data_IF_392302919566
#
_entry.id   IF_392302919566
#
_cell.length_a   1.000
_cell.length_b   1.000
_cell.length_c   1.000
_cell.angle_alpha   90.00
_cell.angle_beta   90.00
_cell.angle_gamma   90.00
#
_symmetry.space_group_name_H-M   'P 1'
#
loop_
_entity.id
_entity.type
_entity.pdbx_description
1 polymer ?
#
# COMPACT_ATOMS: atom_id res chain seq x y z
N UNK A 1 19.82 -2.57 -9.03
CA UNK A 1 18.51 -3.56 -8.93
C UNK A 1 18.39 -4.58 -7.71
N UNK A 2 19.45 -5.28 -7.26
CA UNK A 2 19.64 -6.05 -6.30
C UNK A 2 18.69 -5.03 -4.67
N UNK A 3 19.40 -4.00 -4.30
CA UNK A 3 18.53 -3.28 -3.67
C UNK A 3 16.98 -3.22 -3.30
N UNK A 4 16.71 -2.66 -4.84
CA UNK A 4 15.16 -2.50 -5.13
C UNK A 4 14.16 -3.83 -4.68
N UNK A 5 14.86 -4.97 -4.97
CA UNK A 5 14.28 -6.29 -4.59
C UNK A 5 14.46 -5.96 -3.16
N UNK A 6 15.59 -6.23 -2.15
CA UNK A 6 15.56 -5.78 -0.71
C UNK A 6 14.77 -5.05 -0.41
N UNK A 7 14.55 -3.97 -0.60
CA UNK A 7 13.45 -2.95 -0.65
C UNK A 7 12.39 -3.64 -0.34
N UNK A 8 12.08 -3.83 -1.42
CA UNK A 8 10.36 -4.36 -1.92
C UNK A 8 10.40 -5.42 -0.85
N UNK A 9 11.13 -6.63 -0.71
CA UNK A 9 10.60 -8.08 0.07
C UNK A 9 11.09 -7.43 1.64
N UNK A 10 11.74 -6.04 2.15
CA UNK A 10 12.14 -5.18 3.38
C UNK A 10 10.48 -5.01 3.64
N UNK A 11 9.49 -4.37 2.80
CA UNK A 11 8.53 -3.52 2.56
C UNK A 11 6.85 -4.55 2.97
N UNK A 12 7.38 -6.09 2.16
CA UNK A 12 6.23 -6.72 2.47
C UNK A 12 6.17 -7.32 3.40
N UNK A 13 7.60 -7.30 4.77
CA UNK A 13 7.66 -7.79 5.79
C UNK A 13 7.03 -6.84 7.22
N UNK A 14 7.14 -5.48 6.42
CA UNK A 14 6.26 -4.34 7.07
C UNK A 14 4.79 -4.46 7.82
N UNK A 15 4.16 -4.40 6.36
CA UNK A 15 3.07 -4.48 6.11
C UNK A 15 2.00 -5.08 6.63
N UNK A 16 2.84 -6.72 6.82
CA UNK A 16 2.21 -7.91 7.38
C UNK A 16 1.92 -8.12 9.00
N UNK A 17 2.45 -7.70 9.21
CA UNK A 17 2.77 -8.09 10.71
C UNK A 17 1.54 -7.24 11.40
N UNK A 18 0.41 -6.68 11.46
CA UNK A 18 -0.65 -6.26 11.89
C UNK A 18 -1.84 -7.59 11.21
N UNK A 19 -1.69 -8.83 11.72
CA UNK A 19 -3.04 -9.56 11.56
C UNK A 19 -4.35 -9.83 12.32
N UNK A 20 -5.46 -10.22 12.11
CA UNK A 20 -6.60 -9.80 13.10
C UNK A 20 -6.29 -10.34 13.94
N UNK A 21 -5.65 -11.50 14.23
CA UNK A 21 -5.31 -12.38 15.49
C UNK A 21 -4.14 -11.67 16.44
N UNK A 22 -3.08 -10.99 15.84
CA UNK A 22 -2.19 -10.33 16.78
C UNK A 22 -2.88 -8.70 17.13
N UNK A 23 -4.17 -8.40 16.76
CA UNK A 23 -4.98 -7.40 17.66
C UNK A 23 -5.93 -7.93 18.07
N UNK A 24 -6.22 -9.05 17.97
CA UNK A 24 -7.47 -9.80 18.71
C UNK A 24 -6.78 -10.01 20.40
N UNK A 25 -5.57 -10.52 20.26
CA UNK A 25 -4.37 -11.14 21.31
C UNK A 25 -4.21 -9.76 21.99
N UNK A 26 -3.52 -8.88 21.52
CA UNK A 26 -3.17 -7.68 21.90
C UNK A 26 -4.52 -7.52 22.64
N UNK A 27 -5.52 -6.87 22.19
CA UNK A 27 -6.72 -6.44 22.95
C UNK A 27 -7.33 -7.13 23.94
N UNK A 28 -7.31 -8.34 24.07
CA UNK A 28 -7.92 -9.43 25.17
C UNK A 28 -6.57 -9.27 26.38
N UNK A 29 -5.32 -9.22 25.92
CA UNK A 29 -4.21 -8.77 27.35
C UNK A 29 -4.63 -8.00 28.01
N UNK A 30 -5.35 -6.29 27.28
CA UNK A 30 -5.56 -5.15 27.73
C UNK A 30 -7.00 -5.44 28.64
N UNK A 31 -7.88 -6.19 28.10
CA UNK A 31 -8.73 -6.81 28.73
C UNK A 31 -8.29 -7.48 30.24
N UNK A 32 -7.25 -8.48 30.17
CA UNK A 32 -6.87 -9.27 30.98
C UNK A 32 -6.02 -8.37 31.98
N UNK A 33 -5.99 -7.25 31.48
CA UNK A 33 -4.97 -6.25 32.80
C UNK A 33 -6.42 -5.41 33.27
N UNK A 34 -7.34 -5.90 33.22
CA UNK A 34 -8.36 -4.77 33.39
C UNK A 34 -8.13 -3.20 32.72
N UNK A 35 -7.29 -2.75 31.82
CA UNK A 35 -7.32 -1.84 31.09
C UNK A 35 -8.33 -1.54 29.78
N UNK A 36 -8.86 -2.53 29.50
CA UNK A 36 -10.10 -2.45 28.31
C UNK A 36 -11.53 -3.43 29.43
N UNK A 37 -12.62 -3.08 29.40
CA UNK A 37 -14.31 -3.59 29.91
C UNK A 37 -14.33 -4.44 28.10
N UNK A 38 -14.41 -6.15 29.40
CA UNK A 38 -14.39 -6.91 28.00
C UNK A 38 -15.88 -6.79 27.13
N UNK A 39 -16.83 -6.03 27.52
CA UNK A 39 -17.96 -5.47 27.19
C UNK A 39 -17.34 -4.87 25.83
N UNK A 40 -16.63 -4.02 25.69
CA UNK A 40 -15.83 -2.79 24.49
C UNK A 40 -14.72 -4.09 23.80
N UNK A 41 -14.36 -5.00 24.44
CA UNK A 41 -12.98 -5.60 23.55
C UNK A 41 -13.34 -5.83 21.88
N UNK A 42 -14.86 -6.33 21.75
CA UNK A 42 -15.00 -6.65 20.16
C UNK A 42 -15.15 -5.29 19.07
N UNK A 43 -15.68 -4.15 19.86
CA UNK A 43 -15.38 -3.23 19.17
C UNK A 43 -13.93 -2.41 19.24
N UNK A 44 -13.54 -2.27 20.00
CA UNK A 44 -11.95 -2.16 19.82
C UNK A 44 -10.94 -2.86 18.55
N UNK A 45 -11.61 -4.15 18.62
CA UNK A 45 -10.94 -4.80 17.85
C UNK A 45 -11.35 -4.36 16.09
N UNK A 46 -12.35 -4.20 16.33
CA UNK A 46 -12.94 -3.80 14.98
C UNK A 46 -12.41 -2.73 14.43
N UNK A 47 -12.76 -1.63 15.34
CA UNK A 47 -11.98 -0.23 15.10
C UNK A 47 -10.44 -0.27 14.17
N UNK A 48 -9.14 -1.26 15.50
CA UNK A 48 -8.37 -1.05 14.99
C UNK A 48 -7.93 -1.79 13.93
N UNK A 49 -9.00 -2.94 13.44
CA UNK A 49 -8.49 -3.43 12.11
C UNK A 49 -9.02 -2.55 10.42
N UNK A 50 -9.91 -1.65 11.02
CA UNK A 50 -10.91 -1.11 10.21
C UNK A 50 -9.82 0.50 10.09
N UNK A 51 -9.35 0.93 10.82
CA UNK A 51 -8.16 2.26 10.66
C UNK A 51 -6.90 1.35 10.17
N UNK A 52 -6.77 0.40 10.55
CA UNK A 52 -5.62 -0.43 10.11
C UNK A 52 -5.34 -0.49 8.48
N UNK A 53 -6.82 -1.08 8.35
CA UNK A 53 -6.97 -1.17 6.43
C UNK A 53 -6.91 0.07 6.09
N UNK A 54 -8.00 1.39 6.32
CA UNK A 54 -7.77 2.36 5.74
C UNK A 54 -6.76 2.96 5.71
N UNK A 55 -5.65 2.94 7.07
CA UNK A 55 -4.31 3.44 6.84
C UNK A 55 -2.82 3.14 6.13
N UNK A 56 -3.88 1.36 5.38
CA UNK A 56 -3.05 0.74 4.48
C UNK A 56 -2.85 0.90 3.51
N UNK A 57 -4.08 1.66 2.94
CA UNK A 57 -4.61 1.93 1.37
C UNK A 57 -4.03 3.26 1.05
N UNK A 58 -4.18 4.33 2.39
CA UNK A 58 -3.29 5.37 2.03
C UNK A 58 -1.91 5.29 1.94
N UNK A 59 -1.36 4.19 2.71
CA UNK A 59 0.12 4.17 2.34
C UNK A 59 0.52 3.99 1.03
N UNK A 60 -0.39 2.77 0.85
CA UNK A 60 -0.19 2.44 -0.80
C UNK A 60 -0.05 2.96 -1.91
N UNK A 61 -1.18 4.05 -1.45
CA UNK A 61 -1.82 5.29 -2.46
C UNK A 61 -0.29 6.30 -2.71
N UNK A 62 0.68 6.49 -1.85
CA UNK A 62 1.67 7.46 -1.03
C UNK A 62 2.68 6.50 -1.88
N UNK A 63 2.62 5.27 -1.57
CA UNK A 63 4.26 4.38 -2.38
C UNK A 63 4.25 3.98 -4.11
N UNK A 64 2.84 4.13 -4.37
CA UNK A 64 2.66 4.09 -5.89
C UNK A 64 3.03 5.87 -6.81
N UNK A 65 2.64 6.58 -6.00
CA UNK A 65 2.62 8.17 -6.25
C UNK A 65 4.15 8.13 -5.96
N UNK A 66 4.86 8.20 -5.06
CA UNK A 66 6.64 8.02 -4.96
C UNK A 66 6.99 7.30 -6.04
N UNK A 67 6.56 5.69 -6.38
CA UNK A 67 7.22 5.48 -7.61
C UNK A 67 7.02 5.66 -8.85
N UNK A 68 6.02 5.92 -9.06
CA UNK A 68 5.56 6.81 -10.32
C UNK A 68 6.82 8.16 -10.37
N UNK A 69 6.81 8.92 -9.27
CA UNK A 69 7.52 10.06 -9.07
C UNK A 69 9.28 9.65 -9.81
N UNK A 70 9.49 8.60 -8.92
CA UNK A 70 11.17 8.26 -9.17
C UNK A 70 11.13 7.64 -10.72
N UNK A 71 10.23 6.95 -11.53
CA UNK A 71 10.31 6.63 -12.81
C UNK A 71 10.00 7.60 -13.77
N UNK A 72 9.64 8.38 -13.25
CA UNK A 72 9.61 10.14 -14.13
C UNK A 72 10.94 10.36 -13.88
N UNK A 73 11.65 10.25 -12.93
CA UNK A 73 12.98 11.49 -12.37
C UNK A 73 14.11 10.75 -13.43
N UNK A 74 13.93 9.37 -13.77
CA UNK A 74 14.93 8.46 -14.35
C UNK A 74 14.96 8.43 -15.38
N UNK A 75 13.78 9.31 -16.63
CA UNK A 75 13.61 9.31 -17.75
C UNK A 75 12.72 7.73 -18.41
N UNK A 76 11.73 7.10 -17.58
CA UNK A 76 11.39 6.00 -17.51
C UNK A 76 9.94 6.42 -18.29
N UNK A 77 9.54 6.05 -19.20
CA UNK A 77 7.98 6.11 -20.22
C UNK A 77 7.64 5.58 -19.54
N UNK A 78 6.17 6.09 -19.24
CA UNK A 78 4.95 5.03 -18.80
C UNK A 78 4.24 4.33 -20.28
N UNK A 79 3.16 3.23 -19.92
CA UNK A 79 2.53 2.84 -20.89
C UNK A 79 1.92 3.57 -21.79
N UNK A 80 1.28 4.62 -20.68
CA UNK A 80 0.53 5.58 -21.11
C UNK A 80 0.96 6.60 -22.32
N UNK A 81 1.90 7.12 -22.01
CA UNK A 81 3.46 7.99 -22.60
C UNK A 81 3.29 7.06 -23.90
N UNK A 82 3.61 5.37 -23.92
CA UNK A 82 4.08 4.71 -25.29
C UNK A 82 2.84 5.07 -26.22
N UNK A 83 1.62 4.97 -25.61
CA UNK A 83 0.53 4.98 -26.00
C UNK A 83 -0.38 6.16 -26.81
N UNK A 84 -0.04 7.08 -26.43
CA UNK A 84 -0.09 8.15 -26.87
C UNK A 84 1.34 8.51 -28.09
N UNK A 85 2.36 8.19 -28.12
CA UNK A 85 2.83 8.11 -29.10
C UNK A 85 2.49 7.16 -29.98
N UNK A 86 2.01 5.95 -29.87
CA UNK A 86 1.81 5.19 -31.21
C UNK A 86 0.57 5.82 -31.77
N UNK A 87 -0.62 6.55 -31.27
CA UNK A 87 -1.16 7.22 -31.75
C UNK A 87 -1.20 7.98 -32.45
N UNK A 88 0.04 9.23 -32.32
CA UNK A 88 0.45 9.85 -33.20
C UNK A 88 1.58 9.28 -34.27
N UNK A 89 1.60 8.24 -34.06
CA UNK A 89 2.36 7.72 -35.37
C UNK A 89 2.02 7.61 -36.11
N UNK A 90 0.68 6.71 -35.95
CA UNK A 90 -0.71 5.99 -37.19
C UNK A 90 -0.62 7.40 -37.38
N UNK A 91 -1.43 8.53 -36.73
CA UNK A 91 -1.80 9.59 -37.55
C UNK A 91 -1.30 10.33 -38.64
N UNK A 92 0.07 10.04 -38.39
CA UNK A 92 1.70 11.09 -39.20
C UNK A 92 1.67 9.79 -40.52
N UNK A 93 1.51 8.77 -39.82
CA UNK A 93 1.02 7.28 -40.90
C UNK A 93 0.54 7.26 -42.51
N UNK A 94 -0.67 7.96 -41.33
CA UNK A 94 -1.78 8.00 -42.51
C UNK A 94 -2.19 9.53 -43.60
N UNK A 95 -1.15 10.32 -43.19
CA UNK A 95 -1.38 11.60 -44.13
C UNK A 95 -0.08 11.74 -44.96
N UNK A 96 0.75 10.79 -44.94
CA UNK A 96 1.73 10.26 -46.11
C UNK A 96 1.14 9.03 -47.12
#
# INVERSE_FOLDING_TARGET
>A
MKDLIKKGFALSLGLVLLSREQVEKSVTQLVNKGEVPASEAKELVNELIEKGEEQQRLLEDKIREQIKKLLIEINIASKEDLQQLEQRLQKLEQRD
#
